data_IF_876264544348
#
_entry.id   IF_876264544348
#
_cell.length_a   1.000
_cell.length_b   1.000
_cell.length_c   1.000
_cell.angle_alpha   90.00
_cell.angle_beta   90.00
_cell.angle_gamma   90.00
#
_symmetry.space_group_name_H-M   'P 1'
#
loop_
_entity.id
_entity.type
_entity.pdbx_description
1 polymer ?
#
# COMPACT_ATOMS: atom_id res chain seq x y z
N UNK A 1 3.45 -17.70 8.08
CA UNK A 1 3.90 -16.95 7.17
C UNK A 1 2.25 -16.09 6.41
N UNK A 2 1.60 -16.56 6.05
CA UNK A 2 0.39 -16.33 5.74
C UNK A 2 -0.17 -15.16 6.64
N UNK A 3 -0.24 -15.43 7.89
CA UNK A 3 -0.57 -14.09 8.98
C UNK A 3 0.14 -12.82 8.81
N UNK A 4 1.48 -13.30 8.80
CA UNK A 4 2.40 -12.04 8.75
C UNK A 4 1.98 -11.49 7.31
N UNK A 5 2.66 -11.74 6.42
CA UNK A 5 1.19 -11.37 4.96
C UNK A 5 0.12 -10.47 5.33
N UNK A 6 -0.84 -11.25 5.72
CA UNK A 6 -1.81 -10.76 5.89
C UNK A 6 -1.98 -9.13 7.10
N UNK A 7 -1.13 -9.29 7.53
CA UNK A 7 -0.72 -7.74 8.95
C UNK A 7 -0.10 -6.99 7.93
N UNK A 8 0.71 -7.55 6.86
CA UNK A 8 1.47 -6.34 5.91
C UNK A 8 0.57 -5.96 5.18
N UNK A 9 -0.42 -6.53 4.74
CA UNK A 9 -1.08 -6.15 3.75
C UNK A 9 -2.27 -4.81 4.75
N UNK A 10 -2.89 -5.64 5.80
CA UNK A 10 -3.15 -4.06 6.50
C UNK A 10 -2.66 -3.30 7.11
N UNK A 11 -1.42 -3.33 7.56
CA UNK A 11 -0.68 -2.18 7.64
C UNK A 11 -0.41 -1.31 6.19
N UNK A 12 0.22 -1.63 5.61
CA UNK A 12 0.14 -1.04 3.70
C UNK A 12 -1.44 -0.36 3.59
N UNK A 13 -2.24 -1.08 3.75
CA UNK A 13 -3.62 -0.49 3.32
C UNK A 13 -3.36 0.49 4.67
N UNK A 14 -3.92 0.67 5.65
CA UNK A 14 -3.88 1.94 6.50
C UNK A 14 -3.23 2.86 6.27
N UNK A 15 -1.96 2.69 6.17
CA UNK A 15 -1.07 3.66 5.92
C UNK A 15 -0.87 4.60 4.49
N UNK A 16 -1.71 3.79 3.15
CA UNK A 16 -1.81 4.27 1.95
C UNK A 16 -3.56 5.01 1.98
N UNK A 17 -4.71 4.51 2.84
CA UNK A 17 -5.44 5.50 3.23
C UNK A 17 -4.76 6.97 4.22
N UNK A 18 -3.94 6.79 5.07
CA UNK A 18 -3.66 7.81 5.61
C UNK A 18 -2.92 8.89 5.08
N UNK A 19 -1.96 8.84 4.04
CA UNK A 19 -1.09 9.78 3.04
C UNK A 19 -2.82 9.54 1.58
N UNK A 20 -3.69 8.63 1.76
CA UNK A 20 -4.83 9.60 0.90
C UNK A 20 -5.74 10.37 0.98
N UNK A 21 -5.74 10.92 2.43
CA UNK A 21 -6.46 11.60 2.57
C UNK A 21 -5.77 13.23 2.35
N UNK A 22 -6.07 14.20 1.23
CA UNK A 22 -6.21 15.20 0.51
C UNK A 22 -5.16 15.93 1.59
N UNK A 23 -5.67 17.02 2.35
CA UNK A 23 -4.48 17.64 3.37
C UNK A 23 -3.46 17.03 4.18
N UNK A 24 -4.61 16.29 4.79
CA UNK A 24 -3.48 15.13 6.11
C UNK A 24 -2.08 14.54 5.03
N UNK A 25 -2.51 13.70 4.32
CA UNK A 25 -1.56 12.83 3.61
C UNK A 25 -0.26 13.90 2.98
N UNK A 26 -1.09 14.76 1.94
CA UNK A 26 -0.28 15.98 1.29
C UNK A 26 0.50 16.53 2.24
N UNK A 27 0.22 17.09 3.38
CA UNK A 27 1.37 17.61 4.64
C UNK A 27 2.12 16.25 5.16
N UNK A 28 1.75 15.15 5.42
CA UNK A 28 2.73 14.79 5.74
C UNK A 28 4.05 13.94 4.45
N UNK A 29 3.60 14.01 3.30
CA UNK A 29 4.62 14.12 1.92
C UNK A 29 5.53 14.97 2.05
N UNK A 30 4.88 16.01 2.37
CA UNK A 30 6.08 17.50 1.72
C UNK A 30 6.79 17.90 3.00
N UNK A 31 6.05 17.90 4.47
CA UNK A 31 6.87 17.58 5.75
C UNK A 31 7.71 16.84 5.64
N UNK A 32 7.75 15.61 5.79
CA UNK A 32 8.77 14.61 5.33
C UNK A 32 9.68 14.25 4.05
N UNK A 33 9.57 15.52 3.19
CA UNK A 33 10.44 15.51 2.15
C UNK A 33 10.37 13.97 1.24
N UNK A 34 9.04 13.79 0.98
CA UNK A 34 8.94 12.48 0.25
C UNK A 34 9.46 11.45 0.94
N UNK A 35 9.77 10.83 2.11
CA UNK A 35 10.03 10.09 2.45
C UNK A 35 9.46 8.94 2.69
N UNK A 36 7.89 9.44 3.35
CA UNK A 36 6.92 8.31 2.91
C UNK A 36 6.67 7.82 2.15
N UNK A 37 6.78 8.21 0.48
CA UNK A 37 6.88 7.67 -0.65
C UNK A 37 7.54 6.44 -1.02
N UNK A 38 8.58 6.80 -0.43
CA UNK A 38 10.05 5.90 -0.61
C UNK A 38 9.67 4.55 0.28
N UNK A 39 9.12 4.96 1.89
CA UNK A 39 9.18 4.02 2.69
C UNK A 39 7.85 3.05 2.28
N UNK A 40 7.05 3.01 1.89
CA UNK A 40 5.82 2.80 1.44
C UNK A 40 6.35 1.57 0.33
N UNK A 41 7.17 2.45 -0.53
CA UNK A 41 7.64 1.92 -2.04
C UNK A 41 7.93 0.74 -1.28
N UNK A 42 9.32 0.58 -0.30
CA UNK A 42 10.12 -0.74 0.39
C UNK A 42 8.90 -1.65 0.86
N UNK A 43 8.07 -1.04 1.64
CA UNK A 43 6.77 -1.69 2.47
C UNK A 43 6.16 -2.88 1.55
N UNK A 44 5.63 -2.13 0.22
CA UNK A 44 4.70 -2.91 -0.60
C UNK A 44 5.77 -3.76 -1.28
N UNK A 45 7.24 -3.66 -1.69
CA UNK A 45 8.05 -4.70 -2.35
C UNK A 45 7.97 -5.79 -0.97
N UNK A 46 8.26 -5.42 -0.12
CA UNK A 46 8.65 -6.44 0.98
C UNK A 46 7.14 -7.62 0.79
N UNK A 47 6.38 -6.67 1.00
CA UNK A 47 4.80 -7.52 1.37
C UNK A 47 4.82 -8.79 0.39
N UNK A 48 4.86 -7.84 -1.04
CA UNK A 48 4.76 -8.45 -2.40
C UNK A 48 5.97 -9.84 -2.27
N UNK A 49 6.88 -9.45 -1.86
CA UNK A 49 8.16 -11.09 -2.12
C UNK A 49 7.21 -11.67 -0.55
N UNK A 50 6.92 -11.51 0.23
CA UNK A 50 6.53 -12.15 1.68
C UNK A 50 5.16 -13.27 0.75
N UNK A 51 4.50 -12.36 0.30
CA UNK A 51 3.07 -12.89 -0.57
C UNK A 51 3.52 -14.32 -1.60
N UNK A 52 4.27 -13.53 -2.21
CA UNK A 52 4.70 -14.44 -3.19
C UNK A 52 5.66 -16.00 -2.58
N UNK A 53 6.01 -15.64 -1.52
CA UNK A 53 6.67 -17.08 -0.54
C UNK A 53 5.39 -17.59 0.01
N UNK A 54 4.75 -17.15 0.65
CA UNK A 54 3.14 -17.85 1.28
C UNK A 54 2.24 -18.35 -0.31
N UNK A 55 2.77 -18.25 -1.38
CA UNK A 55 1.08 -18.63 -2.76
C UNK A 55 0.39 -17.52 -2.05
N UNK A 56 0.49 -16.45 -1.64
CA UNK A 56 -0.76 -15.35 -1.52
C UNK A 56 -0.52 -14.48 -2.82
N UNK A 57 -1.59 -13.96 -3.24
CA UNK A 57 -2.01 -12.57 -4.20
C UNK A 57 -1.47 -11.35 -3.14
N UNK A 58 -0.77 -10.40 -4.41
CA UNK A 58 -0.92 -9.26 -3.43
C UNK A 58 -0.68 -7.90 -4.47
N UNK A 59 -2.27 -8.08 -5.43
CA UNK A 59 -2.27 -7.56 -6.42
C UNK A 59 -2.69 -5.83 -6.18
N UNK A 60 -2.92 -5.61 -5.05
CA UNK A 60 -2.96 -4.25 -3.77
C UNK A 60 -1.69 -3.63 -3.44
N UNK A 61 -0.94 -3.82 -4.03
CA UNK A 61 0.71 -3.67 -3.16
C UNK A 61 1.01 -3.31 -4.51
N UNK A 62 0.52 -4.40 -5.60
CA UNK A 62 1.27 -3.83 -7.07
C UNK A 62 1.05 -2.56 -7.21
N UNK A 63 -0.11 -1.95 -6.95
CA UNK A 63 -0.88 -0.97 -7.42
C UNK A 63 -0.15 0.32 -6.41
N UNK A 64 0.05 -0.13 -5.26
CA UNK A 64 0.52 0.59 -4.05
C UNK A 64 2.13 1.02 -4.57
N UNK A 65 3.23 -0.33 -5.20
CA UNK A 65 4.40 1.02 -5.94
C UNK A 65 4.13 1.27 -7.26
N UNK A 66 2.69 1.32 -7.94
CA UNK A 66 2.55 2.48 -8.92
C UNK A 66 2.28 4.01 -8.32
N UNK A 67 1.76 3.45 -7.40
CA UNK A 67 1.44 4.61 -6.61
C UNK A 67 2.24 5.80 -6.56
N UNK A 68 3.12 4.65 -5.75
CA UNK A 68 4.66 5.52 -5.07
C UNK A 68 5.41 5.81 -6.06
N UNK A 69 5.37 5.50 -7.02
CA UNK A 69 6.45 6.29 -8.56
C UNK A 69 5.21 7.22 -8.71
N UNK A 70 4.26 7.46 -8.89
CA UNK A 70 3.16 8.70 -9.22
C UNK A 70 2.82 9.68 -8.18
N UNK A 71 2.39 9.50 -7.17
CA UNK A 71 2.34 9.97 -5.67
C UNK A 71 2.73 11.48 -4.95
N UNK A 72 4.33 12.18 -5.91
CA UNK A 72 4.90 13.17 -6.33
C UNK A 72 3.80 14.27 -7.07
N UNK A 73 3.06 13.69 -8.11
CA UNK A 73 1.29 14.95 -8.58
C UNK A 73 1.05 14.54 -7.24
N UNK A 74 0.65 15.83 -7.31
CA UNK A 74 -0.55 16.52 -6.10
C UNK A 74 -1.65 15.87 -6.96
N UNK A 75 -2.77 15.76 -5.99
CA UNK A 75 -4.57 14.86 -6.45
C UNK A 75 -4.29 13.91 -7.15
N UNK A 76 -3.59 13.39 -8.12
CA UNK A 76 -3.14 12.09 -8.29
C UNK A 76 -2.67 11.23 -7.88
N UNK A 77 -1.44 11.55 -6.78
CA UNK A 77 -1.17 10.42 -5.74
C UNK A 77 -2.39 10.37 -4.48
N UNK A 78 -3.28 11.50 -4.19
CA UNK A 78 -4.29 11.36 -3.36
C UNK A 78 -4.91 10.32 -4.02
N UNK A 79 -5.62 10.33 -5.30
CA UNK A 79 -6.47 9.42 -6.00
C UNK A 79 -5.89 7.88 -5.72
N UNK A 80 -4.52 7.84 -6.38
CA UNK A 80 -3.99 6.76 -6.28
C UNK A 80 -3.80 5.99 -4.94
N UNK A 81 -3.59 6.92 -4.00
CA UNK A 81 -3.56 6.35 -2.40
C UNK A 81 -4.62 5.43 -2.14
N UNK A 82 -5.70 6.02 -2.11
CA UNK A 82 -7.41 6.13 -1.72
C UNK A 82 -7.24 4.62 -3.17
N UNK A 83 -7.15 4.23 -3.84
CA UNK A 83 -7.95 3.44 -4.58
C UNK A 83 -6.59 1.52 -4.68
N UNK A 84 -5.35 2.41 -4.10
CA UNK A 84 -4.69 1.63 -3.38
C UNK A 84 -4.60 1.11 -2.08
N UNK A 85 -5.44 1.44 -1.55
CA UNK A 85 -6.00 1.42 -0.11
C UNK A 85 -7.01 0.85 0.10
N UNK A 86 -7.96 0.96 -0.33
CA UNK A 86 -9.21 -0.02 -1.11
C UNK A 86 -8.84 -1.59 -1.43
N UNK A 87 -8.18 -1.44 -2.74
CA UNK A 87 -7.71 -2.72 -3.24
C UNK A 87 -6.95 -3.62 -2.06
N UNK A 88 -5.78 -2.80 -1.36
CA UNK A 88 -5.28 -3.87 -0.52
C UNK A 88 -6.02 -4.39 0.72
N UNK A 89 -6.91 -3.63 0.69
CA UNK A 89 -7.70 -3.82 2.57
C UNK A 89 -9.03 -4.95 1.84
N UNK A 90 -9.25 -4.78 0.79
CA UNK A 90 -10.10 -5.94 0.18
C UNK A 90 -9.34 -7.16 -0.30
N UNK A 91 -7.83 -7.31 -0.68
CA UNK A 91 -7.14 -8.61 -0.53
C UNK A 91 -6.77 -9.13 0.60
N UNK A 92 -6.30 -7.67 1.65
CA UNK A 92 -6.25 -8.56 3.02
C UNK A 92 -7.53 -9.21 3.85
N UNK A 93 -8.81 -8.50 3.43
CA UNK A 93 -10.03 -9.16 4.03
C UNK A 93 -10.46 -10.70 3.27
N UNK A 94 -9.89 -10.95 2.03
CA UNK A 94 -10.02 -12.18 1.34
C UNK A 94 -10.01 -13.20 2.45
N UNK A 95 -10.85 -14.31 1.98
CA UNK A 95 -10.21 -15.41 2.66
C UNK A 95 -9.22 -16.39 1.47
N UNK A 96 -7.87 -16.18 1.63
CA UNK A 96 -7.49 -17.70 0.95
C UNK A 96 -7.85 -18.99 1.45
N UNK A 97 -8.17 -19.27 -0.34
CA UNK A 97 -8.95 -21.04 -0.09
C UNK A 97 -7.21 -21.59 0.07
N UNK A 98 -7.67 -22.43 1.16
CA UNK A 98 -6.35 -23.53 1.31
C UNK A 98 -6.87 -24.47 0.55
N UNK A 99 -6.13 -24.31 -1.06
CA UNK A 99 -6.41 -26.00 -1.74
C UNK A 99 -4.44 -26.47 -1.55
#
# INVERSE_FOLDING_TARGET
MKDTVKLLKWVTGALEALLGIPVLGGTIVVSLLWLPLLFMLILHIVTLILAKKANMSANGNVLGIVTSCLAWIPFVGMILHILSAIFIMMDAARKEETY
#
